data_IF_187350532079
#
_entry.id   IF_187350532079
#
_cell.length_a   1.000
_cell.length_b   1.000
_cell.length_c   1.000
_cell.angle_alpha   90.00
_cell.angle_beta   90.00
_cell.angle_gamma   90.00
#
_symmetry.space_group_name_H-M   'P 1'
#
loop_
_entity.id
_entity.type
_entity.pdbx_description
1 polymer ?
#
# COMPACT_ATOMS: atom_id res chain seq x y z
N UNK A 1 21.86 -32.11 -7.44
CA UNK A 1 23.63 -31.93 -7.33
C UNK A 1 24.13 -31.94 -5.78
N UNK A 2 25.49 -32.40 -6.00
CA UNK A 2 26.16 -32.50 -4.73
C UNK A 2 27.57 -32.76 -4.85
N UNK A 3 27.93 -32.18 -3.57
CA UNK A 3 29.92 -32.45 -3.51
C UNK A 3 30.15 -33.60 -3.44
N UNK A 4 30.65 -34.20 -4.44
CA UNK A 4 31.35 -35.72 -3.85
C UNK A 4 32.24 -35.44 -3.44
N UNK A 5 33.38 -34.81 -3.88
CA UNK A 5 34.77 -34.50 -3.42
C UNK A 5 35.13 -33.36 -3.45
N UNK A 6 36.61 -32.76 -2.87
CA UNK A 6 37.12 -31.63 -2.63
C UNK A 6 38.47 -31.21 -3.22
N UNK A 7 38.94 -30.58 -3.80
CA UNK A 7 40.98 -30.38 -3.04
C UNK A 7 40.65 -29.23 -3.21
N UNK A 8 41.81 -28.76 -1.56
CA UNK A 8 41.67 -26.98 -1.40
C UNK A 8 43.03 -26.88 -1.45
N UNK A 9 43.78 -26.04 -1.86
CA UNK A 9 45.24 -25.57 -1.61
C UNK A 9 45.23 -24.31 -1.50
N UNK A 10 46.07 -23.25 -0.09
CA UNK A 10 46.52 -22.72 -0.16
C UNK A 10 45.43 -21.16 -0.43
N UNK A 11 44.53 -21.47 -0.22
CA UNK A 11 43.10 -20.85 -0.09
C UNK A 11 42.97 -19.96 1.52
N UNK A 12 43.43 -19.24 2.13
CA UNK A 12 43.10 -18.16 3.07
C UNK A 12 43.61 -18.78 4.13
N UNK A 13 43.24 -19.72 4.59
CA UNK A 13 43.92 -20.63 6.15
C UNK A 13 44.13 -21.93 5.64
N UNK A 14 43.73 -22.36 4.82
CA UNK A 14 43.85 -23.72 4.22
C UNK A 14 45.52 -24.26 3.63
N UNK A 15 46.31 -25.01 3.90
CA UNK A 15 47.47 -25.52 3.67
C UNK A 15 47.27 -26.36 2.65
N UNK A 16 46.20 -27.79 2.43
CA UNK A 16 45.39 -28.44 2.21
C UNK A 16 44.50 -29.51 2.62
N UNK A 17 43.81 -29.22 1.80
CA UNK A 17 42.48 -29.97 2.61
C UNK A 17 41.64 -30.85 1.47
N UNK A 18 41.66 -32.15 1.35
CA UNK A 18 41.36 -32.94 0.94
C UNK A 18 39.43 -33.39 1.79
N UNK A 19 38.66 -33.78 1.07
CA UNK A 19 37.44 -34.07 1.86
C UNK A 19 36.27 -34.41 1.08
N UNK A 20 35.99 -35.88 1.16
CA UNK A 20 34.82 -36.32 0.58
C UNK A 20 33.31 -36.32 1.41
N UNK A 21 32.65 -35.37 1.32
CA UNK A 21 31.75 -35.52 2.17
C UNK A 21 30.17 -35.79 1.85
N UNK A 22 29.86 -36.40 3.15
CA UNK A 22 28.40 -37.79 3.29
C UNK A 22 27.34 -36.74 1.76
N UNK A 23 27.41 -38.07 1.43
CA UNK A 23 25.83 -37.89 -0.25
C UNK A 23 24.70 -37.08 0.32
N UNK A 24 24.41 -37.61 1.76
CA UNK A 24 23.27 -37.09 2.38
C UNK A 24 23.78 -36.90 3.67
N UNK A 25 22.78 -35.85 4.31
CA UNK A 25 22.72 -35.37 6.15
C UNK A 25 24.17 -34.68 6.04
N UNK A 26 24.32 -34.59 7.55
CA UNK A 26 25.41 -33.01 7.82
C UNK A 26 26.91 -33.98 8.13
N UNK A 27 28.22 -33.17 7.16
CA UNK A 27 29.06 -33.27 7.28
C UNK A 27 29.42 -31.88 8.17
N UNK A 28 30.53 -32.58 8.86
CA UNK A 28 31.07 -31.49 10.39
C UNK A 28 32.05 -31.38 10.16
N UNK A 29 32.84 -30.18 9.57
CA UNK A 29 33.89 -30.00 9.84
C UNK A 29 34.10 -29.20 11.08
N UNK A 30 35.11 -30.09 12.07
CA UNK A 30 35.41 -29.67 13.25
C UNK A 30 37.09 -28.62 13.43
N UNK A 31 37.44 -28.32 14.65
CA UNK A 31 38.84 -27.61 14.75
C UNK A 31 38.65 -26.38 15.36
N UNK A 32 39.69 -25.76 16.35
CA UNK A 32 39.48 -24.82 16.82
C UNK A 32 39.19 -23.32 16.09
N UNK A 33 39.15 -22.44 16.81
CA UNK A 33 39.18 -20.75 16.06
C UNK A 33 40.42 -20.76 15.15
N UNK A 34 40.41 -20.23 14.09
CA UNK A 34 41.36 -19.99 13.04
C UNK A 34 42.10 -21.01 12.69
N UNK A 35 41.70 -22.24 12.91
CA UNK A 35 42.55 -23.21 12.05
C UNK A 35 41.93 -23.33 10.57
N UNK A 36 41.25 -23.18 9.73
CA UNK A 36 40.77 -22.87 8.60
C UNK A 36 39.12 -23.53 8.15
N UNK A 37 38.57 -23.96 8.98
CA UNK A 37 37.53 -24.11 9.00
C UNK A 37 36.30 -23.68 7.74
N UNK A 38 36.32 -21.95 8.39
CA UNK A 38 35.39 -21.34 7.53
C UNK A 38 36.39 -21.40 6.21
N UNK A 39 37.36 -21.22 5.98
CA UNK A 39 38.45 -21.01 4.87
C UNK A 39 37.65 -22.14 3.45
N UNK A 40 37.32 -23.55 4.63
CA UNK A 40 37.20 -24.19 3.37
C UNK A 40 35.32 -23.70 2.74
N UNK A 41 34.40 -23.47 3.72
CA UNK A 41 33.29 -23.33 3.17
C UNK A 41 33.58 -22.17 2.33
N UNK A 42 34.38 -21.10 2.43
CA UNK A 42 35.00 -19.94 1.41
C UNK A 42 35.18 -20.22 0.44
N UNK A 43 36.36 -21.36 0.59
CA UNK A 43 36.78 -21.78 -0.69
C UNK A 43 35.27 -22.60 -1.91
N UNK A 44 35.19 -23.29 -1.47
CA UNK A 44 33.54 -23.94 -2.30
C UNK A 44 32.94 -22.50 -2.38
N UNK A 45 32.24 -21.78 -1.76
CA UNK A 45 32.02 -20.93 -2.26
C UNK A 45 32.34 -19.84 -3.24
N UNK A 46 33.64 -19.11 -3.39
CA UNK A 46 34.40 -19.27 -4.61
C UNK A 46 34.46 -20.13 -5.58
N UNK A 47 34.67 -21.28 -5.49
CA UNK A 47 34.65 -21.99 -6.44
C UNK A 47 33.53 -22.36 -7.66
N UNK A 48 32.33 -22.72 -6.66
CA UNK A 48 30.85 -22.85 -7.25
C UNK A 48 30.72 -21.48 -7.76
N UNK A 49 30.50 -20.34 -7.00
CA UNK A 49 29.98 -19.26 -7.12
C UNK A 49 30.33 -18.30 -7.79
N UNK A 50 31.94 -18.28 -8.31
CA UNK A 50 31.84 -17.78 -9.22
C UNK A 50 32.81 -16.53 -8.61
N UNK A 51 33.47 -15.22 -9.26
CA UNK A 51 34.14 -13.88 -8.59
C UNK A 51 33.13 -13.51 -7.69
N UNK A 52 32.16 -13.66 -7.67
CA UNK A 52 31.17 -12.53 -6.34
C UNK A 52 31.68 -13.22 -5.19
N UNK A 53 31.94 -14.26 -5.05
CA UNK A 53 32.49 -14.91 -3.18
C UNK A 53 33.95 -15.22 -3.64
N UNK A 54 34.49 -14.19 -3.89
CA UNK A 54 36.17 -14.11 -4.13
C UNK A 54 35.96 -13.80 -3.10
N UNK A 55 37.32 -14.27 -2.36
CA UNK A 55 38.09 -13.45 -0.78
C UNK A 55 38.68 -12.42 -1.38
N UNK A 56 38.92 -11.13 -0.67
CA UNK A 56 40.08 -9.63 -0.94
C UNK A 56 41.02 -10.68 -0.83
N UNK A 57 41.51 -11.48 -0.24
CA UNK A 57 42.74 -11.78 0.14
C UNK A 57 42.65 -13.99 -0.39
N UNK A 58 42.40 -13.94 -1.42
CA UNK A 58 42.65 -15.42 -1.84
C UNK A 58 43.50 -16.44 -1.13
N UNK A 59 44.84 -16.01 -1.36
CA UNK A 59 46.45 -16.43 -1.29
C UNK A 59 46.41 -16.24 0.16
N UNK A 60 46.82 -17.84 1.12
CA UNK A 60 47.12 -17.92 1.82
C UNK A 60 48.24 -17.58 2.31
N UNK A 61 48.55 -16.85 3.63
CA UNK A 61 49.54 -16.07 3.69
C UNK A 61 51.03 -16.39 3.91
N UNK A 62 52.03 -15.96 3.47
CA UNK A 62 53.32 -16.86 3.20
C UNK A 62 53.65 -17.84 1.89
N UNK A 63 52.60 -18.20 1.60
CA UNK A 63 52.04 -19.70 0.23
C UNK A 63 52.91 -18.31 -1.10
N UNK A 64 53.98 -19.45 -1.44
CA UNK A 64 54.51 -19.09 -2.58
C UNK A 64 53.97 -19.42 -4.30
N UNK A 65 52.74 -20.72 -3.40
CA UNK A 65 52.52 -21.10 -4.77
C UNK A 65 50.58 -20.33 -4.61
N UNK A 66 50.00 -20.17 -5.85
CA UNK A 66 48.87 -19.20 -5.87
C UNK A 66 47.63 -20.47 -5.26
N UNK A 67 46.20 -20.09 -4.92
CA UNK A 67 45.34 -20.58 -4.52
C UNK A 67 44.73 -21.74 -5.79
N UNK A 68 44.69 -23.06 -5.46
CA UNK A 68 44.00 -24.39 -6.46
C UNK A 68 42.72 -24.76 -5.19
N UNK A 69 41.91 -24.86 -6.34
CA UNK A 69 40.16 -25.32 -5.65
C UNK A 69 39.76 -26.23 -7.32
N UNK A 70 39.65 -27.25 -6.73
CA UNK A 70 39.31 -28.79 -7.00
C UNK A 70 38.53 -29.26 -6.69
N UNK A 71 37.15 -29.21 -7.10
CA UNK A 71 35.51 -29.26 -6.91
C UNK A 71 34.91 -30.54 -7.76
N UNK A 72 34.87 -31.90 -7.42
CA UNK A 72 33.85 -32.60 -8.24
C UNK A 72 32.08 -33.24 -8.00
N UNK A 73 31.34 -32.63 -8.58
CA UNK A 73 30.17 -32.85 -8.26
C UNK A 73 30.02 -33.88 -8.28
N UNK A 74 28.19 -34.24 -7.72
CA UNK A 74 27.55 -36.01 -8.44
C UNK A 74 27.15 -36.30 -9.30
N UNK A 75 27.11 -35.34 -10.68
CA UNK A 75 26.79 -35.33 -11.94
C UNK A 75 27.59 -35.07 -12.58
N UNK A 76 28.61 -35.29 -12.18
CA UNK A 76 30.30 -35.56 -13.14
C UNK A 76 30.51 -34.12 -13.69
N UNK A 77 30.23 -32.84 -13.07
CA UNK A 77 30.59 -31.72 -13.30
C UNK A 77 32.19 -31.47 -12.73
N UNK A 78 33.80 -30.84 -12.93
CA UNK A 78 34.59 -30.84 -12.06
C UNK A 78 34.80 -29.21 -12.21
N UNK A 79 34.56 -28.34 -11.28
CA UNK A 79 35.28 -27.22 -11.13
C UNK A 79 36.72 -27.41 -10.81
N UNK A 80 37.51 -26.19 -11.59
CA UNK A 80 38.83 -25.91 -11.15
C UNK A 80 38.96 -24.48 -11.32
N UNK A 81 39.81 -24.81 -9.88
CA UNK A 81 40.34 -22.77 -10.31
C UNK A 81 42.22 -23.20 -10.04
N UNK A 82 43.05 -22.51 -10.45
CA UNK A 82 44.17 -22.73 -10.92
C UNK A 82 44.97 -21.91 -11.62
N UNK A 83 46.28 -22.04 -11.30
CA UNK A 83 47.26 -20.69 -11.81
C UNK A 83 47.37 -19.16 -11.21
N UNK A 84 48.22 -18.51 -12.02
CA UNK A 84 48.58 -17.09 -11.29
C UNK A 84 47.26 -16.65 -10.96
N UNK A 85 46.00 -16.53 -11.38
CA UNK A 85 44.81 -15.43 -11.56
C UNK A 85 44.22 -16.64 -10.37
N UNK A 86 44.04 -17.83 -10.29
CA UNK A 86 43.08 -18.77 -9.61
C UNK A 86 42.09 -18.56 -11.01
N UNK A 87 42.27 -18.70 -12.60
CA UNK A 87 41.13 -18.78 -13.55
C UNK A 87 40.33 -20.17 -13.56
N UNK A 88 38.70 -19.74 -13.25
CA UNK A 88 38.20 -21.17 -13.35
C UNK A 88 37.85 -21.69 -14.82
N UNK A 89 38.14 -22.78 -14.20
CA UNK A 89 37.38 -23.84 -15.36
C UNK A 89 36.36 -24.66 -14.66
N UNK A 90 35.19 -24.76 -15.70
CA UNK A 90 34.33 -25.88 -15.60
C UNK A 90 34.17 -27.40 -16.44
N UNK A 91 34.15 -28.30 -16.06
CA UNK A 91 34.06 -29.29 -17.21
C UNK A 91 33.13 -29.76 -17.64
N UNK A 92 32.19 -30.30 -18.17
CA UNK A 92 30.68 -30.98 -18.43
C UNK A 92 31.34 -32.31 -17.85
N UNK A 93 30.14 -33.25 -17.69
CA UNK A 93 30.22 -34.84 -17.76
C UNK A 93 30.87 -35.16 -18.74
N UNK A 94 30.81 -34.56 -20.22
CA UNK A 94 31.14 -34.91 -21.46
C UNK A 94 33.29 -34.62 -21.65
N UNK A 95 33.27 -34.13 -20.31
CA UNK A 95 34.53 -33.46 -20.43
C UNK A 95 34.94 -32.23 -21.70
N UNK A 96 33.97 -31.78 -22.00
CA UNK A 96 33.95 -30.36 -22.53
C UNK A 96 33.78 -29.43 -21.56
N UNK A 97 34.39 -28.04 -22.04
CA UNK A 97 35.25 -26.70 -21.33
C UNK A 97 33.19 -25.83 -21.14
N UNK A 98 33.13 -25.89 -20.23
CA UNK A 98 32.22 -24.96 -20.09
C UNK A 98 32.51 -23.76 -19.03
N UNK A 99 31.55 -23.18 -19.10
CA UNK A 99 31.59 -21.37 -17.60
C UNK A 99 30.43 -21.79 -16.98
N UNK A 100 31.04 -20.46 -15.90
CA UNK A 100 30.02 -20.03 -15.00
C UNK A 100 28.24 -20.26 -15.10
N UNK A 101 28.05 -19.78 -16.37
CA UNK A 101 26.69 -20.06 -16.48
C UNK A 101 25.82 -21.38 -16.21
N UNK A 102 26.53 -22.77 -16.55
CA UNK A 102 26.60 -23.82 -16.40
C UNK A 102 26.07 -24.21 -15.09
N UNK A 103 27.08 -23.32 -14.24
CA UNK A 103 26.89 -23.48 -12.46
C UNK A 103 25.90 -22.88 -11.73
N UNK A 104 25.57 -21.90 -12.45
CA UNK A 104 24.02 -20.85 -12.38
C UNK A 104 22.55 -21.80 -12.44
N UNK A 105 22.29 -22.75 -13.30
CA UNK A 105 21.37 -23.09 -13.49
C UNK A 105 21.46 -24.19 -12.19
N UNK A 106 22.18 -24.83 -11.89
CA UNK A 106 22.02 -25.92 -10.57
C UNK A 106 22.53 -25.13 -9.30
N UNK A 107 22.63 -24.22 -8.97
CA UNK A 107 23.30 -23.71 -7.57
C UNK A 107 22.47 -22.17 -7.15
N UNK A 108 22.15 -22.52 -6.10
CA UNK A 108 21.82 -21.65 -5.76
C UNK A 108 22.61 -20.68 -4.97
N UNK A 109 22.09 -18.76 -4.71
CA UNK A 109 23.14 -18.38 -3.94
C UNK A 109 23.22 -18.27 -2.89
N UNK A 110 21.70 -18.98 -2.45
CA UNK A 110 21.54 -18.67 -1.26
C UNK A 110 22.22 -20.30 -0.80
N UNK A 111 22.45 -21.28 -1.50
CA UNK A 111 22.72 -22.06 -0.64
C UNK A 111 24.56 -22.27 -0.18
N UNK A 112 25.01 -21.51 -1.36
CA UNK A 112 26.71 -20.86 -0.98
C UNK A 112 26.98 -19.82 0.56
N UNK A 113 25.76 -19.26 0.64
CA UNK A 113 25.74 -18.20 1.66
C UNK A 113 24.78 -18.09 2.24
N UNK A 114 24.16 -19.19 3.33
CA UNK A 114 23.20 -19.23 4.33
C UNK A 114 23.45 -18.15 5.15
N UNK A 115 24.35 -17.83 5.60
CA UNK A 115 24.97 -17.05 6.63
C UNK A 115 24.38 -15.40 6.42
N UNK A 116 24.49 -15.18 5.34
CA UNK A 116 23.66 -13.95 5.09
C UNK A 116 22.11 -13.75 4.85
N UNK A 117 21.81 -14.93 4.51
CA UNK A 117 20.09 -14.89 4.59
C UNK A 117 19.61 -14.93 6.51
N UNK A 118 20.38 -15.81 7.12
CA UNK A 118 19.96 -15.62 8.26
C UNK A 118 20.45 -13.86 8.70
N UNK A 119 21.18 -13.13 8.47
CA UNK A 119 21.00 -12.04 8.82
C UNK A 119 20.21 -11.17 8.43
N UNK A 120 19.91 -11.47 7.16
CA UNK A 120 18.77 -10.39 6.21
C UNK A 120 17.99 -9.92 7.63
N UNK A 121 16.78 -9.19 7.15
CA UNK A 121 15.81 -8.40 8.02
C UNK A 121 15.03 -9.28 7.33
N UNK A 122 14.02 -9.11 8.60
CA UNK A 122 12.50 -10.21 8.36
C UNK A 122 11.74 -9.37 7.66
N UNK A 123 11.72 -8.68 6.44
CA UNK A 123 11.00 -8.32 4.77
C UNK A 123 12.08 -9.05 4.50
N UNK A 124 13.38 -8.61 4.06
CA UNK A 124 14.16 -9.73 3.05
C UNK A 124 13.99 -10.91 2.83
N UNK A 125 13.60 -11.76 4.57
CA UNK A 125 13.61 -12.94 4.24
C UNK A 125 11.75 -13.55 3.50
N UNK A 126 11.12 -12.74 4.50
CA UNK A 126 9.98 -12.39 3.75
C UNK A 126 9.76 -12.70 2.23
N UNK A 127 10.17 -11.49 1.53
CA UNK A 127 9.67 -11.42 0.64
C UNK A 127 10.45 -12.41 -0.90
N UNK A 128 11.58 -13.22 -0.40
CA UNK A 128 12.92 -14.10 -0.57
C UNK A 128 11.90 -15.11 -0.60
N UNK A 129 11.00 -15.45 0.37
CA UNK A 129 9.95 -16.68 0.58
C UNK A 129 8.95 -16.58 -0.47
N UNK A 130 8.39 -15.39 -0.51
CA UNK A 130 7.03 -15.14 -1.49
C UNK A 130 7.79 -15.06 -3.28
N UNK A 131 8.61 -14.58 -3.42
CA UNK A 131 9.55 -14.97 -4.97
C UNK A 131 9.49 -16.18 -4.83
N UNK A 132 9.99 -17.02 -3.96
CA UNK A 132 10.12 -18.79 -4.32
C UNK A 132 9.10 -19.19 -4.42
N UNK A 133 7.71 -18.82 -3.90
CA UNK A 133 6.48 -20.12 -4.16
C UNK A 133 5.96 -19.41 -5.27
N UNK A 134 6.39 -18.08 -6.01
CA UNK A 134 5.68 -17.35 -7.15
C UNK A 134 4.73 -16.53 -7.09
N UNK A 135 4.24 -16.30 -5.84
CA UNK A 135 3.37 -15.17 -5.64
C UNK A 135 3.54 -13.93 -5.25
N UNK A 136 4.96 -13.57 -5.59
CA UNK A 136 5.80 -12.50 -4.60
C UNK A 136 5.19 -11.15 -6.09
N UNK A 137 4.87 -11.41 -7.03
CA UNK A 137 4.71 -10.60 -8.20
C UNK A 137 2.97 -10.02 -7.63
N UNK A 138 2.76 -11.24 -7.75
CA UNK A 138 1.06 -11.05 -7.18
C UNK A 138 0.42 -10.24 -6.19
N UNK A 139 1.28 -11.21 -4.93
CA UNK A 139 0.92 -9.66 -3.63
C UNK A 139 1.20 -8.87 -3.79
N UNK A 140 2.75 -8.24 -4.87
CA UNK A 140 2.98 -6.79 -4.43
C UNK A 140 2.21 -5.90 -5.39
N UNK A 141 1.33 -6.44 -6.43
CA UNK A 141 0.45 -6.04 -6.95
C UNK A 141 -0.82 -5.47 -6.35
N UNK A 142 -1.52 -6.53 -5.29
CA UNK A 142 -2.35 -6.30 -4.89
C UNK A 142 -2.10 -5.44 -3.19
N UNK A 143 -1.09 -5.62 -2.53
CA UNK A 143 -0.53 -4.83 -1.66
C UNK A 143 -0.49 -3.05 -2.09
N UNK A 144 -0.02 -2.91 -3.56
CA UNK A 144 0.08 -1.43 -4.00
C UNK A 144 -1.66 -0.86 -3.97
N UNK A 145 -2.56 -2.21 -4.61
CA UNK A 145 -3.93 -1.54 -4.98
C UNK A 145 -4.68 -1.48 -3.39
N UNK A 146 -4.57 -1.97 -2.28
CA UNK A 146 -4.65 -1.89 -0.81
C UNK A 146 -3.99 -0.46 -0.26
N UNK A 147 -2.92 -0.13 -0.85
CA UNK A 147 -2.40 1.05 -0.68
C UNK A 147 -3.29 1.91 -1.22
N UNK A 148 -3.73 1.81 -2.58
CA UNK A 148 -4.24 3.49 -3.05
C UNK A 148 -5.58 3.28 -2.68
N UNK A 149 -6.51 2.16 -2.80
CA UNK A 149 -7.49 2.00 -1.91
C UNK A 149 -7.75 2.76 -0.52
N UNK A 150 -6.79 2.41 0.34
CA UNK A 150 -6.48 2.74 1.71
C UNK A 150 -6.50 4.33 1.40
N UNK A 151 -5.69 5.10 0.62
CA UNK A 151 -5.45 6.23 0.87
C UNK A 151 -6.97 6.86 -0.05
N UNK A 152 -7.32 6.79 -0.70
CA UNK A 152 -8.89 6.87 -1.47
C UNK A 152 -9.76 7.01 -0.44
N UNK A 153 -9.62 5.66 0.07
CA UNK A 153 -10.61 5.86 1.76
C UNK A 153 -10.70 7.19 2.53
N UNK A 154 -9.44 7.24 2.87
CA UNK A 154 -9.25 7.98 4.28
C UNK A 154 -9.03 9.52 3.19
N UNK A 155 -8.98 9.90 2.24
CA UNK A 155 -9.68 10.94 1.83
C UNK A 155 -11.15 11.45 1.17
N UNK A 156 -11.79 10.23 1.33
CA UNK A 156 -12.97 10.23 1.02
C UNK A 156 -13.71 10.15 2.31
N UNK A 157 -13.05 9.37 3.30
CA UNK A 157 -13.59 9.92 4.68
C UNK A 157 -13.81 10.91 5.16
N UNK A 158 -12.63 12.09 4.72
CA UNK A 158 -12.44 13.25 5.46
C UNK A 158 -13.71 14.16 4.84
N UNK A 159 -13.95 13.73 3.37
CA UNK A 159 -14.47 14.81 2.81
C UNK A 159 -15.97 14.69 3.39
N UNK A 160 -16.45 13.18 3.38
CA UNK A 160 -17.91 12.41 4.36
C UNK A 160 -18.27 13.23 5.37
N UNK A 161 -16.94 13.32 6.13
CA UNK A 161 -16.75 13.90 7.56
C UNK A 161 -17.45 15.30 7.83
N UNK A 162 -16.78 16.27 6.41
CA UNK A 162 -17.02 17.42 6.20
C UNK A 162 -18.20 18.06 5.63
N UNK A 163 -18.88 17.14 5.43
CA UNK A 163 -20.18 17.25 4.18
C UNK A 163 -21.14 17.33 5.49
N UNK A 164 -21.08 15.94 6.00
CA UNK A 164 -21.99 15.25 7.47
C UNK A 164 -22.19 17.05 7.57
N UNK A 165 -20.77 17.35 8.46
CA UNK A 165 -20.87 18.28 9.40
C UNK A 165 -21.48 19.77 8.54
N UNK A 166 -21.20 19.84 7.33
CA UNK A 166 -21.88 21.22 7.12
C UNK A 166 -23.41 21.19 6.67
N UNK A 167 -23.67 19.79 6.80
CA UNK A 167 -25.67 19.77 6.25
C UNK A 167 -25.55 19.77 8.13
N UNK A 168 -25.17 19.12 9.00
CA UNK A 168 -25.54 19.58 10.51
C UNK A 168 -25.71 20.50 10.74
N UNK A 169 -24.96 21.68 10.70
CA UNK A 169 -24.89 22.93 10.85
C UNK A 169 -25.73 23.91 10.27
N UNK A 170 -26.31 23.34 9.12
CA UNK A 170 -27.45 24.32 8.97
C UNK A 170 -29.07 24.50 9.07
N UNK A 171 -29.17 25.69 9.40
CA UNK A 171 -30.98 25.92 10.29
C UNK A 171 -31.56 25.14 9.11
N UNK A 172 -32.19 24.61 9.87
CA UNK A 172 -33.72 23.77 9.28
C UNK A 172 -34.98 24.24 10.11
N UNK A 173 -36.24 23.95 9.42
CA UNK A 173 -37.28 25.01 9.39
C UNK A 173 -38.53 24.27 9.49
N UNK A 174 -38.61 23.26 10.76
CA UNK A 174 -40.19 22.15 10.63
C UNK A 174 -40.85 22.78 10.12
N UNK A 175 -41.61 22.61 9.42
CA UNK A 175 -43.18 23.05 8.98
C UNK A 175 -43.42 24.17 7.77
N UNK A 176 -42.41 24.01 7.18
CA UNK A 176 -42.46 24.82 5.88
C UNK A 176 -43.36 23.84 4.91
N UNK A 177 -43.62 24.11 3.82
CA UNK A 177 -44.07 23.71 2.52
C UNK A 177 -43.06 23.13 1.84
N UNK A 178 -42.84 21.79 0.69
CA UNK A 178 -41.77 21.10 0.23
C UNK A 178 -42.15 22.08 -1.06
N UNK A 179 -42.74 22.69 -1.66
CA UNK A 179 -42.79 23.56 -2.82
C UNK A 179 -43.51 24.89 -2.41
N UNK A 180 -42.40 25.65 -3.83
CA UNK A 180 -43.05 26.87 -3.20
C UNK A 180 -44.25 27.43 -3.30
N UNK A 181 -44.79 28.69 -2.59
CA UNK A 181 -45.98 29.26 -2.65
C UNK A 181 -46.13 30.23 -3.90
N UNK A 182 -46.82 30.22 -4.38
CA UNK A 182 -46.99 31.27 -5.98
C UNK A 182 -47.36 32.71 -5.50
N UNK A 183 -46.83 33.52 -5.19
CA UNK A 183 -47.61 35.11 -5.43
C UNK A 183 -47.63 35.66 -6.22
N UNK A 184 -48.16 34.71 -7.31
CA UNK A 184 -48.26 35.99 -8.74
C UNK A 184 -49.52 36.10 -8.99
N UNK A 185 -50.82 35.44 -8.37
CA UNK A 185 -52.20 35.98 -8.05
C UNK A 185 -52.09 36.63 -6.94
N UNK A 186 -51.59 36.78 -6.04
CA UNK A 186 -51.94 37.75 -5.28
C UNK A 186 -51.06 39.45 -5.79
N UNK A 187 -49.96 39.51 -6.15
CA UNK A 187 -49.02 40.48 -6.97
C UNK A 187 -49.94 40.81 -8.42
N UNK A 188 -50.86 40.44 -9.05
CA UNK A 188 -51.64 40.89 -10.17
C UNK A 188 -52.92 41.67 -9.28
N UNK A 189 -53.42 40.87 -8.24
CA UNK A 189 -54.36 41.85 -7.14
C UNK A 189 -53.85 43.14 -6.63
N UNK A 190 -52.68 43.25 -5.70
CA UNK A 190 -52.25 44.38 -5.43
C UNK A 190 -52.12 45.47 -6.48
N UNK A 191 -51.73 44.54 -8.26
CA UNK A 191 -51.42 45.90 -8.84
C UNK A 191 -52.78 46.44 -9.69
N UNK A 192 -53.49 45.63 -9.80
CA UNK A 192 -55.06 46.46 -10.13
C UNK A 192 -56.01 47.16 -8.93
N UNK A 193 -55.78 46.85 -8.19
CA UNK A 193 -56.24 47.87 -6.61
C UNK A 193 -55.43 48.61 -6.67
N UNK A 194 -53.71 49.06 -7.00
CA UNK A 194 -53.19 50.22 -7.18
C UNK A 194 -53.72 50.92 -8.13
N UNK A 195 -54.06 50.49 -9.37
CA UNK A 195 -54.46 51.25 -10.56
C UNK A 195 -55.88 51.78 -10.48
N UNK A 196 -56.91 51.03 -9.89
CA UNK A 196 -58.06 51.59 -9.44
C UNK A 196 -57.99 52.83 -8.39
N UNK A 197 -56.91 52.86 -7.60
CA UNK A 197 -56.74 54.31 -6.49
C UNK A 197 -55.97 54.83 -6.88
N UNK A 198 -55.54 54.66 -8.01
CA UNK A 198 -54.56 56.12 -8.81
C UNK A 198 -55.92 57.06 -9.93
N UNK A 199 -56.69 56.16 -10.41
CA UNK A 199 -57.74 56.60 -11.08
C UNK A 199 -58.71 57.20 -10.42
N UNK A 200 -59.45 56.63 -8.92
CA UNK A 200 -59.52 57.98 -8.21
C UNK A 200 -59.01 58.84 -7.90
N UNK A 201 -58.07 58.74 -7.78
CA UNK A 201 -57.42 60.36 -6.90
C UNK A 201 -57.31 61.24 -8.04
N UNK A 202 -56.81 60.84 -9.58
CA UNK A 202 -57.02 61.92 -10.50
C UNK A 202 -58.77 62.10 -10.97
N UNK A 203 -59.63 61.74 -10.30
CA UNK A 203 -61.31 62.04 -10.48
C UNK A 203 -61.56 63.12 -9.29
N UNK A 204 -60.43 63.21 -7.99
CA UNK A 204 -60.51 64.32 -6.79
C UNK A 204 -60.12 64.77 -7.25
N UNK A 205 -58.69 64.85 -8.02
CA UNK A 205 -57.72 66.25 -8.53
C UNK A 205 -58.41 66.89 -9.64
N UNK A 206 -59.51 66.38 -10.51
CA UNK A 206 -59.97 67.35 -11.45
C UNK A 206 -60.99 68.04 -10.52
N UNK A 207 -62.05 67.39 -9.50
CA UNK A 207 -62.79 68.20 -9.19
C UNK A 207 -62.55 69.23 -8.44
N UNK A 208 -61.55 68.97 -7.77
CA UNK A 208 -60.73 70.53 -7.02
C UNK A 208 -60.46 71.23 -7.55
N UNK A 209 -59.64 71.23 -8.71
CA UNK A 209 -59.58 72.03 -10.13
C UNK A 209 -61.04 72.87 -10.45
N UNK A 210 -61.74 71.81 -10.95
CA UNK A 210 -63.67 72.49 -10.99
C UNK A 210 -64.05 73.26 -10.18
N UNK A 211 -63.82 72.91 -9.09
CA UNK A 211 -64.44 74.20 -8.01
C UNK A 211 -63.82 74.94 -7.91
N UNK A 212 -62.50 75.46 -7.93
CA UNK A 212 -61.85 76.16 -7.99
C UNK A 212 -61.54 77.57 -9.57
N UNK A 213 -62.30 76.80 -10.11
CA UNK A 213 -62.57 77.22 -11.97
C UNK A 213 -64.02 78.00 -11.34
N UNK A 214 -65.21 77.35 -10.61
CA UNK A 214 -66.18 77.87 -9.95
C UNK A 214 -66.07 78.44 -9.33
N UNK A 215 -65.58 79.10 -8.84
CA UNK A 215 -65.41 80.11 -7.56
C UNK A 215 -64.77 80.92 -8.41
N UNK A 216 -63.89 80.99 -9.37
CA UNK A 216 -63.33 82.12 -10.25
C UNK A 216 -63.87 82.89 -10.81
N UNK A 217 -65.01 81.65 -11.68
CA UNK A 217 -65.67 82.37 -12.58
C UNK A 217 -67.04 82.87 -11.83
N UNK A 218 -67.47 82.62 -10.60
CA UNK A 218 -68.76 83.04 -9.68
C UNK A 218 -68.24 84.57 -9.03
N UNK A 219 -67.11 84.87 -8.74
CA UNK A 219 -66.21 85.98 -8.57
C UNK A 219 -66.25 86.98 -9.67
N UNK A 220 -65.97 86.84 -11.14
CA UNK A 220 -66.16 86.92 -12.21
C UNK A 220 -67.57 87.21 -12.83
N UNK A 221 -68.77 86.63 -12.16
CA UNK A 221 -69.74 86.66 -13.16
C UNK A 221 -70.20 87.56 -11.54
N UNK A 222 -69.77 88.36 -10.73
CA UNK A 222 -70.42 89.32 -9.91
C UNK A 222 -70.20 90.51 -10.68
N UNK A 223 -68.76 90.63 -11.09
CA UNK A 223 -68.69 91.83 -12.03
C UNK A 223 -68.98 91.79 -13.18
N UNK A 224 -69.46 90.78 -13.97
CA UNK A 224 -70.26 90.71 -15.19
C UNK A 224 -71.99 90.67 -15.41
N UNK A 225 -72.43 90.84 -14.27
CA UNK A 225 -73.80 91.23 -13.75
C UNK A 225 -74.14 92.35 -14.38
N UNK A 226 -73.94 93.39 -14.97
CA UNK A 226 -73.78 94.55 -15.53
C UNK A 226 -74.28 93.78 -16.77
N UNK A 227 -73.76 92.63 -17.60
CA UNK A 227 -73.72 92.37 -18.78
C UNK A 227 -75.05 90.70 -19.10
N UNK A 228 -75.45 90.32 -18.23
CA UNK A 228 -76.69 89.11 -17.94
C UNK A 228 -77.08 89.05 -18.72
N UNK A 229 -77.73 90.52 -19.99
CA UNK A 229 -78.71 89.70 -20.72
C UNK A 229 -78.43 88.57 -21.76
N UNK A 230 -77.71 88.55 -22.05
CA UNK A 230 -77.13 87.67 -23.17
C UNK A 230 -76.57 86.15 -22.78
N UNK A 231 -75.82 85.82 -21.76
CA UNK A 231 -75.22 84.65 -21.08
C UNK A 231 -76.48 83.66 -20.28
N UNK A 232 -77.73 84.12 -20.99
CA UNK A 232 -78.87 82.90 -19.99
C UNK A 232 -78.76 81.54 -21.10
N UNK A 233 -78.87 81.36 -22.19
CA UNK A 233 -78.67 80.10 -23.04
C UNK A 233 -77.43 79.02 -22.44
N UNK A 234 -76.37 79.27 -22.26
CA UNK A 234 -74.89 78.78 -21.85
C UNK A 234 -74.72 77.71 -20.38
N UNK A 235 -76.08 78.70 -19.75
CA UNK A 235 -76.16 77.90 -18.42
C UNK A 235 -76.52 76.16 -18.14
N UNK A 236 -77.73 76.26 -18.59
CA UNK A 236 -78.22 74.86 -18.52
C UNK A 236 -77.42 73.54 -19.06
N UNK A 237 -76.04 73.71 -19.71
CA UNK A 237 -75.35 72.86 -20.80
C UNK A 237 -73.97 72.30 -18.91
N UNK A 238 -73.71 73.47 -18.79
CA UNK A 238 -72.68 73.07 -17.39
C UNK A 238 -73.16 72.70 -16.36
N UNK A 239 -74.94 73.05 -16.03
CA UNK A 239 -75.60 72.44 -14.56
C UNK A 239 -75.64 70.82 -14.52
N UNK A 240 -75.80 70.30 -16.03
CA UNK A 240 -75.64 68.83 -16.04
C UNK A 240 -74.43 67.96 -16.43
N UNK A 241 -73.35 68.63 -17.14
CA UNK A 241 -72.05 68.20 -16.58
C UNK A 241 -71.72 68.22 -14.72
N UNK A 242 -71.49 69.23 -14.10
CA UNK A 242 -71.62 69.14 -12.42
C UNK A 242 -72.46 67.95 -11.99
N UNK A 243 -74.12 67.99 -12.12
CA UNK A 243 -74.77 66.97 -11.65
C UNK A 243 -74.12 65.35 -11.97
N UNK A 244 -74.12 64.82 -12.80
CA UNK A 244 -73.28 63.90 -13.55
C UNK A 244 -71.75 63.43 -12.87
N UNK A 245 -70.83 64.65 -12.82
CA UNK A 245 -69.57 64.05 -12.00
C UNK A 245 -69.75 64.18 -10.38
N UNK A 246 -71.12 64.40 -9.55
CA UNK A 246 -71.01 64.80 -8.67
C UNK A 246 -71.84 63.45 -8.03
N UNK A 247 -72.32 62.44 -9.04
CA UNK A 247 -73.09 61.19 -8.78
C UNK A 247 -71.74 60.04 -8.48
N UNK A 248 -71.32 60.18 -9.15
CA UNK A 248 -70.02 59.32 -9.38
C UNK A 248 -68.95 59.17 -8.46
N UNK A 249 -68.85 60.06 -7.50
CA UNK A 249 -68.16 60.56 -6.50
C UNK A 249 -67.96 59.97 -5.09
N UNK A 250 -69.56 59.65 -5.09
CA UNK A 250 -70.47 59.30 -3.73
C UNK A 250 -70.27 57.55 -3.54
N UNK A 251 -69.50 57.12 -4.75
CA UNK A 251 -69.68 55.71 -4.62
C UNK A 251 -68.16 55.19 -4.72
N UNK A 252 -67.14 56.23 -4.64
CA UNK A 252 -65.82 55.34 -4.58
C UNK A 252 -65.46 55.40 -2.92
N UNK A 253 -65.19 54.37 -3.30
CA UNK A 253 -63.83 53.62 -1.81
C UNK A 253 -62.80 53.24 -2.12
N UNK A 254 -61.77 53.41 -1.55
CA UNK A 254 -60.45 53.24 -1.51
C UNK A 254 -60.35 51.48 -1.17
N UNK A 255 -59.78 50.68 -2.17
CA UNK A 255 -59.63 49.47 -1.24
C UNK A 255 -58.45 49.42 -0.54
N UNK A 256 -57.99 48.79 0.42
CA UNK A 256 -56.63 48.90 1.39
C UNK A 256 -55.64 47.38 0.85
N UNK A 257 -54.77 47.96 0.55
CA UNK A 257 -53.41 46.96 0.16
C UNK A 257 -52.89 46.26 1.22
N UNK A 258 -53.35 46.62 2.36
CA UNK A 258 -52.48 46.39 3.66
C UNK A 258 -52.52 44.48 3.84
N UNK A 259 -53.48 43.83 3.84
CA UNK A 259 -53.99 42.43 4.10
C UNK A 259 -53.18 41.75 2.81
N UNK A 260 -53.08 42.28 1.56
CA UNK A 260 -52.00 41.96 0.57
C UNK A 260 -50.38 41.86 0.75
N UNK A 261 -50.36 43.06 1.00
CA UNK A 261 -48.80 43.14 1.78
C UNK A 261 -48.27 42.41 3.09
N UNK A 262 -49.34 41.89 4.10
CA UNK A 262 -49.10 41.20 4.97
C UNK A 262 -49.35 39.73 4.17
N UNK A 263 -49.87 39.28 3.30
CA UNK A 263 -49.63 38.47 2.92
C UNK A 263 -48.33 37.65 2.09
N UNK A 264 -48.33 39.03 1.18
CA UNK A 264 -46.78 39.25 0.24
C UNK A 264 -45.66 38.75 1.54
N UNK A 265 -45.19 39.33 2.28
CA UNK A 265 -44.32 39.21 2.97
C UNK A 265 -43.88 37.88 3.91
N UNK A 266 -45.72 37.15 4.28
CA UNK A 266 -45.52 36.05 5.00
C UNK A 266 -45.31 34.92 3.73
N UNK A 267 -45.49 35.04 2.50
CA UNK A 267 -45.23 34.04 1.59
C UNK A 267 -43.41 34.23 1.20
N UNK A 268 -43.18 35.52 1.03
CA UNK A 268 -41.84 35.26 1.22
C UNK A 268 -40.68 35.01 2.57
N UNK A 269 -41.07 34.92 3.71
CA UNK A 269 -40.83 34.48 4.65
C UNK A 269 -40.95 32.54 4.45
N UNK A 270 -41.75 32.56 4.03
CA UNK A 270 -41.92 30.88 3.85
C UNK A 270 -41.13 30.50 2.76
N UNK A 271 -41.35 30.83 1.44
CA UNK A 271 -40.33 30.87 0.53
C UNK A 271 -38.67 30.50 1.01
N UNK A 272 -38.89 31.49 1.84
CA UNK A 272 -37.08 31.69 2.26
C UNK A 272 -36.67 30.07 3.20
N UNK A 273 -37.55 29.91 3.65
CA UNK A 273 -37.36 29.03 4.81
C UNK A 273 -37.58 27.28 3.88
N UNK A 274 -38.17 27.86 2.75
CA UNK A 274 -38.42 26.47 1.86
C UNK A 274 -37.20 26.23 1.15
N UNK A 275 -36.68 27.75 0.28
CA UNK A 275 -35.10 27.52 -0.24
C UNK A 275 -33.63 26.90 0.79
N UNK A 276 -34.45 27.34 2.17
CA UNK A 276 -33.00 26.80 3.00
C UNK A 276 -33.46 25.27 3.49
N UNK A 277 -34.65 24.76 3.62
CA UNK A 277 -34.95 23.36 3.41
C UNK A 277 -34.11 22.47 2.38
N UNK A 278 -34.63 22.89 1.00
CA UNK A 278 -34.00 22.54 0.04
C UNK A 278 -32.69 22.58 -0.09
N UNK A 279 -31.74 23.17 0.32
CA UNK A 279 -30.15 23.44 0.43
C UNK A 279 -29.50 22.80 1.64
N UNK A 280 -30.64 22.21 2.53
CA UNK A 280 -30.26 21.71 3.70
C UNK A 280 -30.64 20.17 3.08
N UNK A 281 -31.53 19.83 2.40
CA UNK A 281 -31.82 18.27 1.62
C UNK A 281 -30.75 17.97 0.60
N UNK A 282 -30.00 18.59 0.17
CA UNK A 282 -28.86 19.12 -1.12
C UNK A 282 -27.95 18.57 -0.28
N UNK A 283 -27.77 19.04 0.82
CA UNK A 283 -26.06 19.13 1.50
C UNK A 283 -26.39 17.49 1.63
N UNK A 284 -27.50 16.68 3.06
CA UNK A 284 -27.38 15.54 3.17
C UNK A 284 -27.86 14.28 1.63
N UNK A 285 -27.77 14.56 0.37
CA UNK A 285 -28.01 13.82 -0.22
C UNK A 285 -26.38 13.79 -1.00
N UNK A 286 -25.85 14.95 -0.52
CA UNK A 286 -23.97 15.00 -0.69
C UNK A 286 -23.53 13.84 -0.09
N UNK A 287 -23.71 14.19 1.41
CA UNK A 287 -22.70 13.35 2.41
C UNK A 287 -23.00 12.39 2.37
N UNK A 288 -24.44 11.70 2.02
CA UNK A 288 -24.81 10.51 1.74
C UNK A 288 -24.26 9.84 0.49
N UNK A 289 -24.17 10.57 -0.46
CA UNK A 289 -22.84 10.26 -1.95
C UNK A 289 -21.56 9.65 -1.61
N UNK A 290 -21.36 10.74 -0.27
CA UNK A 290 -19.87 10.20 -0.10
C UNK A 290 -19.66 8.97 1.03
N UNK A 291 -21.10 8.86 1.54
CA UNK A 291 -20.79 7.70 2.45
C UNK A 291 -21.08 6.06 1.99
N UNK A 292 -22.00 6.43 0.83
CA UNK A 292 -21.52 5.08 -0.18
C UNK A 292 -20.68 4.86 -1.04
N UNK A 293 -19.82 5.95 -1.41
CA UNK A 293 -18.27 5.73 -1.88
C UNK A 293 -17.14 4.75 -0.89
N UNK A 294 -17.16 5.59 0.46
CA UNK A 294 -16.67 4.96 1.45
C UNK A 294 -17.17 3.42 1.85
N UNK A 295 -18.19 3.19 1.88
CA UNK A 295 -18.57 1.63 2.09
C UNK A 295 -18.28 0.93 1.19
N UNK A 296 -18.15 1.30 -0.42
CA UNK A 296 -17.81 0.64 -1.42
C UNK A 296 -16.06 0.57 -1.20
N UNK A 297 -15.52 1.36 -0.91
CA UNK A 297 -14.13 1.17 -1.28
C UNK A 297 -13.44 0.64 0.38
N UNK A 298 -14.46 0.38 1.18
CA UNK A 298 -14.29 -0.46 2.20
C UNK A 298 -14.49 -1.73 2.16
N UNK A 299 -15.20 -1.92 1.01
CA UNK A 299 -15.60 -3.22 0.57
C UNK A 299 -14.90 -3.93 -0.30
N UNK A 300 -13.84 -3.28 -0.75
CA UNK A 300 -13.07 -3.10 -1.88
C UNK A 300 -11.61 -3.83 -1.15
N UNK A 301 -11.62 -2.99 0.11
CA UNK A 301 -10.45 -2.97 0.50
C UNK A 301 -10.02 -4.61 1.63
N UNK A 302 -11.52 -4.74 1.92
CA UNK A 302 -11.36 -6.51 2.58
C UNK A 302 -11.78 -7.53 1.81
N UNK A 303 -12.01 -7.11 0.60
CA UNK A 303 -11.80 -8.30 -0.83
C UNK A 303 -10.22 -8.01 -1.36
N UNK A 304 -9.63 -7.16 -1.34
CA UNK A 304 -8.32 -7.05 -1.36
C UNK A 304 -7.66 -8.11 -0.35
N UNK A 305 -7.95 -7.56 0.45
CA UNK A 305 -7.01 -8.00 1.99
C UNK A 305 -7.69 -9.74 2.05
N UNK A 306 -9.09 -10.11 1.62
CA UNK A 306 -9.26 -11.22 1.25
C UNK A 306 -8.39 -12.31 0.43
N UNK A 307 -8.37 -11.55 -0.50
CA UNK A 307 -7.65 -11.99 -1.89
C UNK A 307 -6.23 -12.47 -1.92
N UNK A 308 -5.34 -11.67 -0.70
CA UNK A 308 -4.02 -11.21 -0.27
C UNK A 308 -3.77 -12.72 0.68
N UNK A 309 -4.80 -13.08 1.73
CA UNK A 309 -4.83 -14.20 2.56
C UNK A 309 -4.84 -15.36 1.58
N UNK A 310 -6.39 -15.48 0.71
CA UNK A 310 -6.33 -16.83 -0.20
C UNK A 310 -5.08 -17.04 -0.67
N UNK A 311 -4.15 -16.25 -1.24
CA UNK A 311 -2.99 -16.44 -2.10
C UNK A 311 -2.06 -16.78 -1.24
N UNK A 312 -1.96 -16.28 0.11
CA UNK A 312 -0.83 -17.04 1.11
C UNK A 312 -1.34 -18.61 1.70
N UNK A 313 -2.71 -18.71 1.63
CA UNK A 313 -3.09 -19.90 2.07
C UNK A 313 -3.06 -20.90 1.28
N UNK A 314 -3.11 -20.91 -0.15
CA UNK A 314 -2.70 -21.49 -1.55
C UNK A 314 -1.78 -21.99 -1.84
N UNK A 315 -0.68 -20.97 -1.52
CA UNK A 315 1.03 -21.11 -1.82
C UNK A 315 1.41 -22.88 -1.34
N UNK A 316 1.94 -23.41 -2.00
CA UNK A 316 3.20 -24.38 -1.94
C UNK A 316 4.31 -24.23 -1.42
N UNK A 317 4.05 -24.11 0.22
CA UNK A 317 5.17 -23.69 1.27
C UNK A 317 6.25 -24.72 1.36
N UNK A 318 7.36 -24.39 1.77
CA UNK A 318 9.00 -25.02 1.93
C UNK A 318 9.09 -25.84 2.65
N UNK A 319 7.82 -25.94 3.84
CA UNK A 319 8.37 -26.48 4.92
C UNK A 319 6.77 -26.14 5.89
N UNK A 320 6.00 -27.52 6.31
CA UNK A 320 4.86 -27.59 7.05
C UNK A 320 5.09 -26.36 7.94
N UNK A 321 3.91 -25.80 8.37
CA UNK A 321 3.93 -24.70 9.37
C UNK A 321 4.58 -23.44 9.07
N UNK A 322 5.26 -23.31 8.00
CA UNK A 322 6.25 -21.96 7.70
C UNK A 322 4.49 -21.00 7.08
N UNK A 323 4.47 -19.91 7.10
CA UNK A 323 3.76 -18.41 6.49
C UNK A 323 4.16 -17.13 6.70
N UNK A 324 4.07 -16.63 5.92
CA UNK A 324 4.19 -14.92 5.63
C UNK A 324 2.84 -13.87 6.37
N UNK A 325 3.22 -13.70 7.40
CA UNK A 325 2.42 -12.72 8.18
C UNK A 325 2.92 -10.93 7.64
N UNK A 326 1.96 -10.06 7.77
CA UNK A 326 2.57 -8.63 7.73
C UNK A 326 3.87 -8.61 7.31
N UNK A 327 4.89 -9.10 6.13
CA UNK A 327 5.97 -9.04 5.88
C UNK A 327 6.95 -9.65 6.67
N UNK A 328 6.96 -10.55 7.56
CA UNK A 328 7.26 -11.28 8.87
C UNK A 328 7.13 -13.08 8.15
N UNK A 329 8.33 -13.91 8.18
CA UNK A 329 8.30 -15.35 8.16
C UNK A 329 7.50 -15.99 9.80
N UNK A 330 6.97 -16.59 9.63
CA UNK A 330 6.57 -17.25 10.92
C UNK A 330 6.84 -18.64 10.07
N UNK A 331 7.15 -19.40 11.77
CA UNK A 331 6.87 -20.91 12.01
C UNK A 331 6.24 -21.64 13.19
N UNK A 332 5.33 -22.37 12.49
CA UNK A 332 4.43 -22.92 14.07
C UNK A 332 3.92 -21.62 14.57
N UNK A 333 3.88 -20.47 13.91
CA UNK A 333 3.18 -19.37 14.51
C UNK A 333 3.98 -18.47 15.68
N UNK A 334 5.80 -18.92 15.61
CA UNK A 334 6.87 -18.75 15.91
C UNK A 334 6.99 -17.35 14.76
N UNK A 335 7.49 -16.05 15.01
CA UNK A 335 7.71 -15.01 14.22
C UNK A 335 9.77 -15.55 14.57
N UNK A 336 10.22 -15.53 13.40
CA UNK A 336 11.66 -15.64 13.06
C UNK A 336 12.57 -15.16 14.12
N UNK A 337 12.72 -14.41 15.43
CA UNK A 337 13.30 -13.76 16.28
C UNK A 337 13.06 -14.50 17.22
N UNK A 338 11.63 -15.44 18.02
CA UNK A 338 11.32 -16.24 19.00
C UNK A 338 11.72 -17.90 18.19
N UNK A 339 12.21 -18.12 16.85
CA UNK A 339 12.73 -19.40 16.67
C UNK A 339 14.00 -19.60 17.22
N UNK A 340 14.31 -21.12 17.88
CA UNK A 340 15.33 -21.29 18.39
C UNK A 340 16.12 -21.34 16.93
N UNK A 341 17.20 -21.58 17.13
CA UNK A 341 18.82 -21.26 16.05
C UNK A 341 18.60 -22.77 14.99
N UNK A 342 18.17 -24.08 15.59
CA UNK A 342 17.51 -25.41 14.70
C UNK A 342 16.62 -24.98 14.04
N UNK A 343 15.49 -24.31 14.44
CA UNK A 343 14.51 -23.77 13.42
C UNK A 343 14.38 -22.80 12.27
N UNK A 344 15.43 -22.14 12.82
CA UNK A 344 15.64 -20.76 11.61
C UNK A 344 16.45 -22.08 10.22
N UNK A 345 17.44 -22.63 11.01
CA UNK A 345 18.70 -23.29 10.07
C UNK A 345 17.24 -24.47 9.42
N UNK A 346 16.34 -24.73 10.16
CA UNK A 346 15.09 -26.04 8.81
C UNK A 346 14.51 -25.22 8.29
N UNK A 347 14.35 -24.38 8.43
CA UNK A 347 13.38 -23.38 7.46
C UNK A 347 14.58 -22.49 6.77
N UNK A 348 15.52 -22.21 6.95
CA UNK A 348 15.98 -21.48 5.89
C UNK A 348 17.23 -22.94 4.95
N UNK A 349 17.04 -24.26 5.28
CA UNK A 349 17.32 -24.63 4.60
C UNK A 349 16.16 -25.30 3.53
N UNK A 350 14.96 -25.42 4.59
CA UNK A 350 13.64 -25.94 3.35
C UNK A 350 13.26 -24.50 2.15
N UNK A 351 13.88 -23.54 2.33
CA UNK A 351 13.97 -22.13 1.35
C UNK A 351 14.36 -22.48 0.69
N UNK A 352 16.14 -23.05 0.57
CA UNK A 352 16.88 -23.04 -0.46
C UNK A 352 16.69 -24.11 -0.98
N UNK A 353 16.10 -25.23 -0.48
CA UNK A 353 15.04 -26.66 -1.36
C UNK A 353 14.18 -26.35 -2.45
N UNK A 354 13.84 -25.68 -1.87
CA UNK A 354 12.61 -25.04 -3.08
C UNK A 354 12.43 -23.70 -3.78
N UNK A 355 14.13 -23.75 -3.80
CA UNK A 355 14.47 -22.26 -4.80
C UNK A 355 14.92 -22.80 -5.90
N UNK A 356 15.98 -24.25 -5.48
CA UNK A 356 16.20 -24.31 -6.73
C UNK A 356 16.58 -26.46 -5.92
N UNK A 357 15.40 -26.66 -6.40
CA UNK A 357 15.75 -28.75 -6.47
C UNK A 357 16.46 -29.52 -6.94
N UNK A 358 17.34 -28.52 -8.28
CA UNK A 358 18.33 -29.70 -8.49
C UNK A 358 19.45 -29.08 -7.54
N UNK A 359 19.60 -27.84 -6.90
CA UNK A 359 20.81 -27.67 -5.90
C UNK A 359 20.37 -28.86 -4.45
N UNK A 360 20.99 -29.83 -4.23
CA UNK A 360 21.20 -30.64 -3.06
C UNK A 360 22.07 -30.67 -1.95
N UNK A 361 22.82 -29.37 -2.16
CA UNK A 361 23.90 -29.51 -1.09
C UNK A 361 23.55 -27.91 -0.46
N UNK A 362 23.82 -27.76 1.09
CA UNK A 362 23.70 -26.25 1.57
C UNK A 362 25.39 -26.03 2.33
N UNK A 363 26.04 -24.70 2.34
CA UNK A 363 27.18 -24.45 3.02
C UNK A 363 26.43 -23.58 4.57
N UNK A 364 26.79 -24.38 5.75
CA UNK A 364 26.53 -23.73 6.91
C UNK A 364 27.84 -23.52 7.69
N UNK A 365 28.04 -22.01 8.46
CA UNK A 365 28.95 -21.82 9.34
C UNK A 365 28.43 -21.47 10.72
N UNK A 366 28.95 -22.28 11.73
CA UNK A 366 28.81 -21.90 13.20
C UNK A 366 27.58 -22.66 14.03
N UNK A 367 28.04 -24.31 13.77
CA UNK A 367 26.99 -25.07 14.28
C UNK A 367 27.02 -25.22 15.69
N UNK A 368 27.97 -24.51 16.30
CA UNK A 368 28.34 -24.33 17.81
C UNK A 368 26.91 -23.67 19.05
N UNK A 369 25.93 -23.49 17.74
CA UNK A 369 24.84 -22.91 18.27
C UNK A 369 23.70 -24.26 19.00
N UNK A 370 24.24 -24.97 18.28
CA UNK A 370 23.10 -26.67 18.91
C UNK A 370 23.61 -27.52 19.30
N UNK A 371 22.53 -28.41 20.42
CA UNK A 371 23.63 -29.00 21.11
C UNK A 371 23.40 -30.80 20.09
N UNK A 372 24.11 -31.37 21.04
CA UNK A 372 24.08 -32.96 20.11
C UNK A 372 23.17 -33.13 20.09
N UNK A 373 22.00 -33.34 20.69
CA UNK A 373 20.40 -34.19 20.02
C UNK A 373 19.98 -33.07 19.38
N UNK A 374 19.93 -31.88 19.19
CA UNK A 374 19.21 -31.05 18.03
C UNK A 374 19.98 -31.01 16.87
N UNK A 375 21.58 -31.43 16.64
CA UNK A 375 22.09 -32.00 15.27
C UNK A 375 21.91 -33.06 15.42
N UNK A 376 21.62 -34.03 15.80
CA UNK A 376 21.50 -35.20 15.39
C UNK A 376 19.74 -35.79 14.72
N UNK A 377 19.22 -34.78 15.46
CA UNK A 377 17.74 -34.40 14.86
C UNK A 377 17.69 -33.73 13.50
N UNK A 378 18.64 -32.18 13.19
CA UNK A 378 18.92 -32.21 12.25
C UNK A 378 19.41 -32.85 10.95
N UNK A 379 20.45 -33.65 11.20
CA UNK A 379 21.26 -34.47 10.10
C UNK A 379 20.31 -35.30 10.01
N UNK A 380 19.37 -36.10 10.71
CA UNK A 380 18.11 -37.10 10.30
C UNK A 380 17.08 -36.43 9.24
N UNK A 381 17.07 -35.39 9.86
CA UNK A 381 16.07 -34.66 8.82
C UNK A 381 16.07 -34.25 7.31
N UNK A 382 17.32 -34.08 7.29
CA UNK A 382 18.65 -33.37 6.13
C UNK A 382 18.74 -35.06 4.92
N UNK A 383 18.82 -36.17 6.00
CA UNK A 383 19.02 -37.69 5.25
C UNK A 383 17.77 -37.53 4.82
N UNK A 384 16.37 -37.39 5.50
CA UNK A 384 15.31 -37.66 5.03
C UNK A 384 14.80 -36.99 3.68
N UNK A 385 15.21 -35.71 3.85
CA UNK A 385 14.79 -34.76 2.93
C UNK A 385 16.03 -34.79 1.57
N UNK A 386 17.14 -36.06 1.83
CA UNK A 386 17.89 -36.02 0.59
C UNK A 386 18.90 -34.61 0.40
N UNK A 387 19.35 -34.03 1.11
CA UNK A 387 19.85 -32.88 1.61
C UNK A 387 21.36 -33.07 1.79
N UNK A 388 22.37 -32.68 1.05
CA UNK A 388 23.99 -32.83 1.79
C UNK A 388 24.20 -31.25 2.52
N UNK A 389 24.78 -31.05 3.75
CA UNK A 389 25.05 -29.90 4.39
C UNK A 389 26.60 -29.75 4.90
N UNK A 390 27.59 -29.61 4.16
CA UNK A 390 28.87 -28.83 4.94
C UNK A 390 28.97 -27.53 5.34
N UNK A 391 29.36 -27.58 6.63
CA UNK A 391 28.95 -27.23 8.22
C UNK A 391 30.34 -27.10 9.19
N UNK A 392 30.89 -25.72 9.24
CA UNK A 392 31.77 -25.76 10.22
C UNK A 392 31.45 -25.78 11.92
N UNK A 393 31.67 -26.30 12.74
CA UNK A 393 31.71 -26.05 14.34
C UNK A 393 33.06 -25.86 15.01
N UNK A 394 32.84 -25.20 16.29
CA UNK A 394 33.98 -25.19 17.14
C UNK A 394 33.91 -26.43 18.04
N UNK A 395 34.44 -27.58 17.73
CA UNK A 395 34.75 -28.56 18.34
C UNK A 395 35.79 -29.69 17.77
N UNK A 396 36.24 -30.40 19.12
CA UNK A 396 37.06 -31.67 18.24
C UNK A 396 36.67 -32.82 18.87
N UNK A 397 35.17 -33.30 18.90
CA UNK A 397 34.58 -34.62 19.28
C UNK A 397 34.05 -35.24 18.25
N UNK A 398 33.47 -36.17 18.60
CA UNK A 398 33.11 -37.45 17.89
C UNK A 398 32.04 -36.91 16.84
N UNK A 399 31.35 -35.89 16.84
CA UNK A 399 29.98 -35.39 15.93
C UNK A 399 30.90 -34.69 14.74
N UNK A 400 32.19 -34.18 14.79
CA UNK A 400 33.16 -33.98 13.65
C UNK A 400 33.79 -34.99 13.13
N UNK A 401 32.72 -34.76 11.33
CA UNK A 401 33.42 -35.56 10.34
C UNK A 401 34.60 -35.84 9.96
N UNK A 402 35.30 -34.47 10.04
CA UNK A 402 36.54 -34.32 9.83
C UNK A 402 36.99 -33.08 11.07
N UNK A 403 38.27 -32.80 11.01
CA UNK A 403 39.21 -32.05 12.27
C UNK A 403 40.14 -31.27 11.37
N UNK A 404 40.22 -30.09 11.45
CA UNK A 404 40.87 -29.11 10.67
C UNK A 404 42.10 -28.51 11.91
N UNK A 405 43.16 -29.02 11.59
CA UNK A 405 44.12 -27.97 12.05
C UNK A 405 45.43 -27.84 11.49
N UNK A 406 46.08 -26.48 11.47
CA UNK A 406 46.87 -25.46 11.30
C UNK A 406 46.94 -25.51 9.54
N UNK A 407 45.15 -25.87 9.15
CA UNK A 407 44.76 -25.63 7.35
C UNK A 407 45.15 -26.95 6.82
N UNK A 408 45.49 -28.10 7.54
CA UNK A 408 45.15 -29.36 7.18
C UNK A 408 44.25 -30.19 7.64
N UNK A 409 43.57 -31.24 7.46
CA UNK A 409 42.65 -32.25 7.79
C UNK A 409 43.87 -33.34 8.93
N UNK A 410 43.59 -33.12 10.21
CA UNK A 410 44.30 -34.23 11.14
C UNK A 410 44.06 -35.52 10.79
N UNK A 411 45.29 -36.06 10.39
CA UNK A 411 44.79 -37.30 9.94
C UNK A 411 44.82 -38.41 11.29
N UNK A 412 44.56 -38.97 11.56
CA UNK A 412 44.36 -40.27 13.14
C UNK A 412 45.76 -40.65 13.04
N UNK A 413 46.62 -40.93 11.95
CA UNK A 413 47.80 -41.45 11.65
C UNK A 413 49.22 -40.64 11.66
N UNK A 414 49.64 -40.05 12.52
CA UNK A 414 51.32 -39.79 12.80
C UNK A 414 51.86 -41.02 12.15
N UNK A 415 52.30 -41.17 11.20
CA UNK A 415 53.01 -42.05 10.81
C UNK A 415 54.41 -41.65 11.21
N UNK A 416 54.94 -42.75 12.07
CA UNK A 416 56.35 -42.45 12.69
C UNK A 416 57.42 -41.55 11.56
N UNK A 417 57.92 -40.66 12.45
CA UNK A 417 59.24 -40.39 11.85
C UNK A 417 60.65 -41.03 11.87
N UNK A 418 61.33 -41.44 10.54
CA UNK A 418 62.51 -42.34 11.10
C UNK A 418 62.87 -41.59 11.72
N UNK A 419 63.36 -42.21 13.29
CA UNK A 419 64.43 -41.33 14.09
C UNK A 419 65.44 -41.84 13.43
N UNK A 420 66.43 -40.79 13.23
CA UNK A 420 67.75 -40.22 12.38
C UNK A 420 68.50 -41.00 13.95
N UNK A 421 69.36 -41.95 13.62
CA UNK A 421 70.29 -42.18 14.43
C UNK A 421 71.95 -41.78 13.81
N UNK A 422 72.37 -40.92 14.70
CA UNK A 422 73.34 -40.14 14.37
C UNK A 422 74.74 -41.78 14.60
N UNK A 423 75.70 -41.88 13.43
CA UNK A 423 76.99 -42.61 13.92
C UNK A 423 76.29 -43.89 14.20
N UNK A 424 76.60 -44.61 12.35
CA UNK A 424 77.45 -45.36 11.82
C UNK A 424 77.56 -45.57 10.83
N UNK A 425 79.59 -45.46 10.62
CA UNK A 425 80.17 -45.91 9.71
C UNK A 425 80.03 -46.92 8.72
#
# INVERSE_FOLDING_TARGET
MKINALELENVKRIKAVRLEPSPNGLTIIGGKNGQGKTSVLDAIAWGLGGDRYKPSVPAREGALVPPAIHIELDNGIIVERKGKNSALKVIDSNGNKSGQSLLKEFISQLALDLPSFLKATDKEKADTLLQIIGVGNQLQTIDENIRKIYYQRTEIGRIKERKEKAAADMQTFPGAPEEPISAFELIQQQQAILARNGENQKKRYQLSELERKQTDLANRINALMSELEQARSQKEIIDRDVETAGKDVATLQDESTEEIEKNLQQVEMINAQIRKNAEHKKAVEEAERYGNEYAELTGELERLRADRRSLLDGADLPLPGLSVEDGKLLYKGLPWDGMSASEQLKVSTAIVRKLNPNCGFVLMDKLEQMDPDTLQDFGAWLEREGLQVIATRVSTGDECSVIIEDGMVKSEEAAAKPAWKAGTF
#
